data_IF_532202906604
#
_entry.id   IF_532202906604
#
_cell.length_a   1.000
_cell.length_b   1.000
_cell.length_c   1.000
_cell.angle_alpha   90.00
_cell.angle_beta   90.00
_cell.angle_gamma   90.00
#
_symmetry.space_group_name_H-M   'P 1'
#
loop_
_entity.id
_entity.type
_entity.pdbx_description
1 polymer ?
#
# COMPACT_ATOMS: atom_id res chain seq x y z
N UNK A 1 -27.53 -8.65 -1.93
CA UNK A 1 -26.17 -7.86 -1.58
C UNK A 1 -25.20 -9.10 -2.56
N UNK A 2 -24.90 -8.14 -3.62
CA UNK A 2 -23.85 -8.88 -3.95
C UNK A 2 -22.29 -8.44 -3.48
N UNK A 3 -21.38 -9.82 -3.49
CA UNK A 3 -20.45 -9.29 -2.72
C UNK A 3 -19.28 -9.61 -3.55
N UNK A 4 -19.21 -8.15 -4.18
CA UNK A 4 -18.41 -7.28 -4.75
C UNK A 4 -16.71 -7.55 -4.54
N UNK A 5 -15.77 -6.90 -5.47
CA UNK A 5 -14.59 -7.47 -5.56
C UNK A 5 -13.49 -6.82 -4.39
N UNK A 6 -14.26 -6.97 -3.09
CA UNK A 6 -13.04 -6.25 -2.20
C UNK A 6 -11.76 -7.34 -1.89
N UNK A 7 -11.07 -7.98 -2.77
CA UNK A 7 -10.12 -8.82 -3.01
C UNK A 7 -9.25 -8.33 -3.98
N UNK A 8 -9.12 -7.16 -4.76
CA UNK A 8 -8.48 -6.70 -5.65
C UNK A 8 -7.87 -5.34 -4.60
N UNK A 9 -6.17 -4.96 -5.13
CA UNK A 9 -4.86 -4.27 -4.97
C UNK A 9 -6.12 -2.63 -4.93
N UNK A 10 -5.76 -1.97 -4.73
CA UNK A 10 -6.03 -0.44 -5.07
C UNK A 10 -4.59 0.05 -4.73
N UNK A 11 -3.93 1.16 -5.34
CA UNK A 11 -2.99 1.96 -5.63
C UNK A 11 -3.22 3.28 -5.79
N UNK A 12 -2.71 4.24 -5.00
CA UNK A 12 -3.03 6.18 -5.19
C UNK A 12 -2.20 6.03 -4.72
N UNK A 13 -1.64 7.78 -5.10
CA UNK A 13 -0.88 8.59 -4.69
C UNK A 13 -1.77 10.14 -4.91
N UNK A 14 -0.69 10.74 -3.45
CA UNK A 14 -1.79 11.98 -2.83
C UNK A 14 -0.36 12.83 -2.71
N UNK A 15 -0.45 14.16 -2.91
CA UNK A 15 0.10 15.44 -2.89
C UNK A 15 -0.41 16.24 -1.30
N UNK A 16 0.69 16.36 -0.53
CA UNK A 16 0.16 16.91 0.48
C UNK A 16 0.13 18.59 0.01
N UNK A 17 -0.81 19.54 0.67
CA UNK A 17 -0.88 20.85 0.17
C UNK A 17 -0.77 21.34 1.43
N UNK A 18 -0.13 22.44 1.78
CA UNK A 18 -0.29 23.35 3.46
C UNK A 18 -1.62 23.47 3.35
N UNK A 19 -2.20 23.88 2.54
CA UNK A 19 -3.62 24.52 3.04
C UNK A 19 -4.59 24.07 2.62
N UNK A 20 -4.53 22.71 2.04
CA UNK A 20 -5.73 21.88 1.84
C UNK A 20 -5.84 20.72 1.96
N UNK A 21 -4.66 20.21 3.11
CA UNK A 21 -4.31 18.86 2.96
C UNK A 21 -3.84 17.90 2.06
N UNK A 22 -3.85 16.60 2.58
CA UNK A 22 -3.55 15.30 1.28
C UNK A 22 -4.64 15.92 0.39
N UNK A 23 -3.95 15.49 -1.40
CA UNK A 23 -4.96 15.86 -2.24
C UNK A 23 -4.76 14.38 -2.84
N UNK A 24 -5.60 13.18 -3.16
CA UNK A 24 -5.16 12.07 -4.21
C UNK A 24 -4.98 12.97 -5.71
N UNK A 25 -4.04 12.37 -6.61
CA UNK A 25 -3.74 13.12 -7.59
C UNK A 25 -4.18 11.44 -8.74
N UNK A 26 -3.93 10.35 -8.45
CA UNK A 26 -4.30 9.60 -9.01
C UNK A 26 -4.39 8.28 -8.08
N UNK A 27 -5.08 7.43 -8.87
CA UNK A 27 -5.33 6.12 -8.27
C UNK A 27 -6.17 4.83 -9.20
N UNK A 28 -5.65 3.77 -9.24
CA UNK A 28 -5.90 2.56 -9.66
C UNK A 28 -6.54 1.72 -8.58
N UNK A 29 -7.57 0.46 -8.87
CA UNK A 29 -8.68 0.55 -10.02
C UNK A 29 -9.47 1.67 -9.95
N UNK A 30 -9.41 2.67 -11.11
CA UNK A 30 -10.57 3.89 -11.20
C UNK A 30 -12.47 3.31 -10.50
N UNK A 31 -12.07 2.82 -9.44
CA UNK A 31 -13.53 2.51 -9.26
C UNK A 31 -13.59 3.15 -7.70
N UNK A 32 -14.83 3.94 -7.45
CA UNK A 32 -15.32 4.61 -6.69
C UNK A 32 -15.96 4.29 -5.21
N UNK A 33 -15.77 3.01 -5.02
CA UNK A 33 -16.02 2.42 -3.92
C UNK A 33 -15.46 2.21 -2.43
N UNK A 34 -14.04 3.09 -2.56
CA UNK A 34 -13.23 3.39 -1.30
C UNK A 34 -13.03 5.28 -1.34
N UNK A 35 -13.74 5.76 -0.27
CA UNK A 35 -12.79 6.61 0.27
C UNK A 35 -11.52 6.77 0.69
N UNK A 36 -10.87 7.08 -0.40
CA UNK A 36 -9.32 7.67 -0.72
C UNK A 36 -9.05 9.12 0.31
N UNK A 37 -9.53 9.74 0.09
CA UNK A 37 -9.37 10.77 0.73
C UNK A 37 -9.28 10.90 2.28
N UNK A 38 -10.35 10.15 2.41
CA UNK A 38 -10.30 9.91 4.03
C UNK A 38 -9.26 9.02 4.61
N UNK A 39 -8.72 8.27 3.77
CA UNK A 39 -7.34 7.04 3.90
C UNK A 39 -6.69 8.13 3.42
N UNK A 40 -6.37 9.07 2.86
CA UNK A 40 -5.27 9.69 2.59
C UNK A 40 -5.21 10.53 4.01
N UNK A 41 -6.43 11.84 4.41
CA UNK A 41 -6.53 12.20 5.46
C UNK A 41 -5.80 11.69 6.93
N UNK A 42 -6.21 9.99 7.10
CA UNK A 42 -5.78 9.55 8.36
C UNK A 42 -4.20 8.88 8.19
N UNK A 43 -3.86 8.47 6.77
CA UNK A 43 -2.32 8.56 6.56
C UNK A 43 -1.45 9.98 7.15
N UNK A 44 -2.31 11.24 6.97
CA UNK A 44 -1.52 12.15 7.15
C UNK A 44 -1.58 12.61 8.29
N UNK A 45 -2.26 12.49 9.29
CA UNK A 45 -2.17 12.57 10.56
C UNK A 45 -1.27 11.53 11.62
N UNK A 46 -1.29 10.25 10.96
CA UNK A 46 -0.41 9.44 11.55
C UNK A 46 0.84 10.11 11.12
N UNK A 47 1.44 10.44 10.07
CA UNK A 47 3.26 10.81 9.83
C UNK A 47 3.25 12.26 10.47
N UNK A 48 2.34 13.15 10.64
CA UNK A 48 2.59 14.40 11.09
C UNK A 48 3.07 13.87 12.78
N UNK A 49 2.09 13.11 14.07
CA UNK A 49 2.32 12.43 14.59
C UNK A 49 3.09 11.60 15.16
N UNK A 50 3.65 10.93 14.26
CA UNK A 50 5.12 10.21 15.00
C UNK A 50 6.05 10.29 13.94
N UNK A 51 6.50 10.81 13.14
CA UNK A 51 7.21 11.28 11.91
C UNK A 51 8.00 13.11 11.45
N UNK A 52 6.78 13.64 11.70
CA UNK A 52 7.15 15.44 11.23
C UNK A 52 7.91 15.20 12.69
N UNK A 53 8.74 15.97 12.59
CA UNK A 53 9.68 16.64 13.22
C UNK A 53 9.83 17.81 12.87
N UNK A 54 9.37 19.34 13.85
CA UNK A 54 9.28 20.73 13.50
C UNK A 54 10.62 21.00 13.53
N UNK A 55 11.63 20.04 13.81
CA UNK A 55 13.14 20.52 14.36
C UNK A 55 13.94 20.70 12.95
N UNK A 56 13.27 19.45 12.35
CA UNK A 56 14.33 18.29 11.23
C UNK A 56 13.85 18.84 9.85
N UNK A 57 12.26 19.29 9.91
CA UNK A 57 11.77 20.14 8.71
C UNK A 57 12.04 19.27 7.57
N UNK A 58 12.83 18.35 7.15
CA UNK A 58 13.23 17.06 6.50
C UNK A 58 12.69 15.88 6.41
N UNK A 59 11.40 15.65 5.46
CA UNK A 59 10.35 14.58 5.67
C UNK A 59 11.66 13.46 4.79
N UNK A 60 12.15 12.43 5.72
CA UNK A 60 12.86 11.06 5.08
C UNK A 60 11.68 10.26 4.36
N UNK A 61 12.42 9.74 3.48
CA UNK A 61 11.96 8.48 2.59
C UNK A 61 11.26 7.68 3.97
N UNK A 62 10.38 7.02 3.70
CA UNK A 62 9.90 6.16 4.66
C UNK A 62 8.99 5.11 4.00
N UNK A 63 8.84 3.85 4.38
CA UNK A 63 8.12 2.38 4.45
C UNK A 63 7.58 2.50 5.50
N UNK A 64 5.92 1.75 5.28
CA UNK A 64 4.91 1.48 6.63
C UNK A 64 4.19 1.11 6.61
N UNK A 65 3.73 0.10 7.38
CA UNK A 65 2.81 -0.55 7.53
C UNK A 65 1.49 -0.29 7.85
N UNK A 66 0.65 0.04 7.78
CA UNK A 66 -1.16 0.14 8.95
C UNK A 66 -2.43 -0.59 8.08
N UNK A 67 -2.69 -1.02 9.49
CA UNK A 67 -4.19 -1.50 9.43
C UNK A 67 -5.05 -0.12 9.09
N UNK A 68 -5.99 -0.84 8.09
CA UNK A 68 -7.58 -0.03 7.98
C UNK A 68 -8.88 -0.93 8.27
N UNK A 69 -8.70 -0.86 9.46
CA UNK A 69 -10.11 -2.23 9.88
C UNK A 69 -11.20 -1.81 9.56
N UNK A 70 -11.59 -0.50 9.33
CA UNK A 70 -12.90 -0.43 9.11
C UNK A 70 -13.60 -0.65 7.68
N UNK A 71 -12.68 -1.05 6.74
CA UNK A 71 -12.43 -1.38 5.26
C UNK A 71 -11.74 -2.77 5.06
N UNK A 72 -11.37 -3.19 6.22
CA UNK A 72 -10.86 -5.21 5.86
C UNK A 72 -9.93 -4.88 4.88
N UNK A 73 -8.89 -3.53 4.59
CA UNK A 73 -7.77 -3.77 4.11
C UNK A 73 -6.47 -3.77 5.18
N UNK A 74 -5.13 -3.96 4.64
CA UNK A 74 -3.73 -3.52 5.09
C UNK A 74 -3.39 -2.40 4.18
N UNK A 75 -2.48 -2.18 4.29
CA UNK A 75 -1.76 -1.21 3.89
C UNK A 75 -0.59 -0.93 4.00
N UNK A 76 0.59 -0.60 2.36
CA UNK A 76 2.00 -0.08 2.64
C UNK A 76 2.18 1.03 2.02
N UNK A 77 2.87 1.84 2.87
CA UNK A 77 2.29 2.94 2.25
C UNK A 77 4.51 3.61 2.01
N UNK A 78 4.37 4.52 1.09
CA UNK A 78 5.70 5.02 0.48
C UNK A 78 5.58 6.64 1.37
N UNK A 79 6.54 7.03 1.55
CA UNK A 79 6.36 8.89 1.47
C UNK A 79 7.69 9.38 1.44
N UNK A 80 7.68 10.71 0.33
CA UNK A 80 9.29 11.00 0.56
C UNK A 80 8.59 12.47 0.03
N UNK A 81 9.86 13.36 -0.33
CA UNK A 81 9.70 14.70 -0.61
C UNK A 81 10.07 14.83 -1.77
N UNK A 82 9.15 15.94 -2.65
CA UNK A 82 9.34 16.70 -3.79
C UNK A 82 10.67 17.00 -4.24
N UNK A 83 11.19 18.07 -3.14
CA UNK A 83 12.17 19.00 -3.02
C UNK A 83 13.62 18.67 -1.81
N UNK A 84 14.17 18.40 -2.13
CA UNK A 84 15.29 18.02 -1.06
C UNK A 84 16.13 19.11 -0.65
N UNK A 85 15.15 19.80 -1.69
CA UNK A 85 17.01 21.60 -1.54
C UNK A 85 16.38 22.77 -0.64
N UNK A 86 15.39 23.24 -1.14
CA UNK A 86 15.34 24.71 -0.61
C UNK A 86 13.70 25.26 -0.39
N UNK A 87 12.47 24.38 0.26
CA UNK A 87 11.89 25.32 0.63
C UNK A 87 10.88 24.74 2.14
N UNK A 88 11.70 24.87 2.97
CA UNK A 88 11.90 25.14 4.50
C UNK A 88 10.49 25.21 5.24
N UNK A 89 9.48 26.10 4.28
CA UNK A 89 8.09 26.21 5.00
C UNK A 89 6.78 26.11 4.49
N UNK A 90 6.92 25.12 2.85
CA UNK A 90 6.08 24.70 2.49
C UNK A 90 6.48 22.98 1.65
N UNK A 91 7.49 22.09 2.91
CA UNK A 91 7.39 20.68 2.15
C UNK A 91 6.64 20.10 1.25
N UNK A 92 6.94 20.03 0.22
CA UNK A 92 6.07 19.03 -1.05
C UNK A 92 6.09 17.96 -1.18
N UNK A 93 5.29 17.03 0.28
CA UNK A 93 5.86 15.98 0.44
C UNK A 93 4.56 15.26 -0.38
N UNK A 94 4.63 14.15 -1.04
CA UNK A 94 3.54 12.86 -1.55
C UNK A 94 4.02 11.64 -0.91
N UNK A 95 2.61 10.95 -1.00
CA UNK A 95 2.65 9.31 -0.52
C UNK A 95 2.25 8.46 -1.81
N UNK A 96 2.56 7.37 -1.25
CA UNK A 96 1.91 6.62 -2.35
C UNK A 96 1.26 5.04 -1.14
N UNK A 97 0.39 4.95 -1.64
CA UNK A 97 -0.28 3.41 -0.57
C UNK A 97 -1.22 2.52 -1.60
N UNK A 98 -0.27 1.80 -1.22
CA UNK A 98 -0.95 0.14 -1.94
C UNK A 98 -2.08 -0.46 -0.53
N UNK A 99 -2.98 -0.35 -1.06
CA UNK A 99 -4.30 -1.27 -0.09
C UNK A 99 -4.39 -2.52 -0.93
N UNK A 100 -4.02 -3.63 0.23
CA UNK A 100 -4.22 -4.94 -0.26
C UNK A 100 -5.29 -5.57 0.46
N UNK A 101 -5.87 -6.59 0.80
CA UNK A 101 -6.93 -7.32 1.83
C UNK A 101 -6.40 -7.56 3.08
N UNK A 102 -7.32 -7.72 4.40
CA UNK A 102 -6.65 -7.34 5.60
C UNK A 102 -5.85 -8.58 5.81
N UNK A 103 -5.96 -10.00 5.12
CA UNK A 103 -5.60 -11.04 5.17
C UNK A 103 -3.81 -11.29 4.69
N UNK A 104 -4.08 -10.19 3.57
CA UNK A 104 -2.25 -10.08 3.18
C UNK A 104 -1.15 -9.68 4.16
N UNK A 105 -0.11 -10.90 4.32
CA UNK A 105 0.81 -11.39 5.17
C UNK A 105 1.69 -10.24 5.19
N UNK A 106 2.55 -10.30 5.93
CA UNK A 106 3.72 -8.57 6.15
C UNK A 106 4.78 -9.26 4.86
N UNK A 107 5.09 -10.57 4.59
CA UNK A 107 6.20 -10.97 3.70
C UNK A 107 5.43 -10.94 1.97
N UNK A 108 4.30 -10.44 1.72
CA UNK A 108 3.62 -10.07 0.90
C UNK A 108 3.58 -8.69 0.87
N UNK A 109 3.27 -7.45 2.05
CA UNK A 109 3.15 -6.45 1.77
C UNK A 109 4.97 -6.05 1.11
N UNK A 110 6.10 -6.86 1.95
CA UNK A 110 7.43 -6.64 1.79
C UNK A 110 7.85 -6.80 0.27
N UNK A 111 6.89 -7.76 -0.30
CA UNK A 111 7.47 -7.82 -1.76
C UNK A 111 7.13 -6.53 -2.61
N UNK A 112 6.45 -5.44 -2.05
CA UNK A 112 5.70 -4.69 -3.05
C UNK A 112 6.46 -3.39 -2.96
N UNK A 113 7.75 -3.21 -1.69
CA UNK A 113 8.58 -2.07 -1.59
C UNK A 113 9.39 -1.36 -2.65
N UNK A 114 10.01 -2.32 -3.43
CA UNK A 114 10.72 -1.78 -4.55
C UNK A 114 9.78 -1.41 -5.79
N UNK A 115 8.55 -1.84 -5.89
CA UNK A 115 7.42 -1.40 -6.67
C UNK A 115 7.40 0.01 -6.28
N UNK A 116 6.73 0.29 -5.23
CA UNK A 116 6.65 1.67 -4.30
C UNK A 116 7.59 2.60 -4.96
N UNK A 117 8.65 2.40 -4.12
CA UNK A 117 9.74 3.10 -4.07
C UNK A 117 9.91 3.65 -5.53
N UNK A 118 10.14 2.62 -6.52
CA UNK A 118 9.99 2.82 -8.19
C UNK A 118 9.37 4.01 -8.52
N UNK A 119 7.61 3.77 -8.53
CA UNK A 119 6.83 4.98 -8.36
C UNK A 119 7.27 6.03 -7.67
N UNK A 120 7.75 6.01 -6.45
CA UNK A 120 8.32 7.48 -6.03
C UNK A 120 9.36 7.83 -6.65
N UNK A 121 10.39 7.40 -7.09
CA UNK A 121 11.31 7.81 -7.46
C UNK A 121 10.99 8.32 -9.20
N UNK A 122 10.40 7.75 -9.94
CA UNK A 122 9.64 8.31 -10.90
C UNK A 122 8.74 9.74 -10.71
N UNK A 123 7.80 9.48 -9.84
CA UNK A 123 7.14 10.76 -9.78
C UNK A 123 7.53 12.06 -9.20
N UNK A 124 9.14 11.76 -8.84
CA UNK A 124 9.95 12.95 -8.01
C UNK A 124 10.40 13.19 -9.17
N UNK A 125 11.28 12.58 -10.38
CA UNK A 125 11.75 13.06 -11.26
C UNK A 125 11.02 13.89 -12.10
N UNK A 126 9.74 13.01 -12.25
CA UNK A 126 9.00 13.34 -13.58
C UNK A 126 8.19 14.47 -13.48
N UNK A 127 7.40 14.11 -12.50
CA UNK A 127 5.81 15.01 -12.20
C UNK A 127 4.87 14.35 -12.68
N UNK A 128 5.15 13.60 -13.29
CA UNK A 128 3.59 13.20 -14.24
C UNK A 128 3.63 11.45 -14.39
N UNK A 129 2.77 10.82 -13.52
CA UNK A 129 3.03 9.36 -13.23
C UNK A 129 2.28 8.37 -14.18
N UNK A 130 2.37 7.45 -14.97
CA UNK A 130 1.36 6.06 -15.41
C UNK A 130 1.45 5.09 -14.47
N UNK A 131 0.51 5.52 -13.31
CA UNK A 131 0.08 4.45 -12.59
C UNK A 131 -0.59 3.09 -12.66
N UNK A 132 -0.92 3.53 -14.35
CA UNK A 132 -1.58 2.03 -14.93
C UNK A 132 -0.59 1.12 -14.74
N UNK A 133 0.40 1.41 -15.28
CA UNK A 133 1.51 0.48 -15.50
C UNK A 133 2.33 -0.39 -14.16
N UNK A 134 2.25 0.50 -13.51
CA UNK A 134 2.47 -0.13 -12.32
C UNK A 134 1.08 -0.94 -11.32
N UNK A 135 -0.09 -0.52 -11.57
CA UNK A 135 -1.13 -1.28 -11.13
C UNK A 135 -0.98 -2.85 -12.04
N UNK A 136 -0.99 -3.04 -13.08
CA UNK A 136 -0.58 -3.93 -13.38
C UNK A 136 0.42 -5.06 -12.97
N UNK A 137 1.47 -4.31 -13.02
CA UNK A 137 2.94 -5.26 -12.18
C UNK A 137 2.49 -5.52 -10.63
N UNK A 138 1.23 -4.46 -9.99
CA UNK A 138 1.08 -4.98 -8.66
C UNK A 138 0.02 -5.82 -8.61
N UNK A 139 -1.00 -6.01 -9.20
CA UNK A 139 -1.83 -6.88 -9.74
C UNK A 139 -1.80 -7.91 -9.83
N UNK A 140 -0.93 -8.28 -11.04
CA UNK A 140 0.00 -9.71 -11.47
C UNK A 140 1.11 -10.68 -10.39
N UNK A 141 1.88 -9.55 -9.51
CA UNK A 141 2.42 -10.27 -8.44
C UNK A 141 1.32 -10.57 -7.18
N UNK A 142 0.31 -9.74 -6.92
CA UNK A 142 -0.74 -10.02 -6.11
C UNK A 142 -1.40 -11.52 -6.53
N UNK A 143 -1.97 -11.80 -7.87
CA UNK A 143 -2.31 -12.83 -8.28
C UNK A 143 -1.57 -14.04 -8.06
N UNK A 144 -0.34 -13.71 -8.64
CA UNK A 144 0.54 -14.74 -8.73
C UNK A 144 0.71 -15.59 -6.56
N UNK A 145 0.95 -14.38 -5.82
CA UNK A 145 0.91 -15.27 -4.13
C UNK A 145 -0.06 -15.66 -3.85
N UNK A 146 -1.25 -14.78 -4.13
CA UNK A 146 -2.75 -15.93 -4.14
C UNK A 146 -2.63 -17.40 -4.64
N UNK A 147 -2.19 -17.45 -5.71
CA UNK A 147 -2.24 -19.23 -6.32
C UNK A 147 -0.93 -19.67 -5.86
N UNK A 148 0.27 -19.19 -5.04
CA UNK A 148 0.98 -20.14 -4.52
C UNK A 148 0.55 -20.58 -3.02
N UNK A 149 0.07 -19.64 -2.26
CA UNK A 149 -0.58 -19.48 -1.04
C UNK A 149 -1.93 -20.68 -1.25
N UNK A 150 -2.92 -20.54 -2.68
CA UNK A 150 -4.06 -21.93 -2.37
C UNK A 150 -3.31 -23.05 -2.41
N UNK A 151 -2.11 -23.44 -3.36
CA UNK A 151 -1.51 -24.47 -3.52
C UNK A 151 -0.87 -24.71 -2.42
N UNK A 152 0.12 -24.06 -1.72
CA UNK A 152 0.14 -24.30 -0.36
C UNK A 152 -1.36 -24.95 0.45
N UNK A 153 -1.79 -24.31 0.45
CA UNK A 153 -3.29 -24.90 1.45
C UNK A 153 -3.71 -26.40 1.01
N UNK A 154 -3.71 -26.37 -0.32
CA UNK A 154 -3.91 -27.46 -1.10
C UNK A 154 -2.95 -29.13 -0.39
N UNK A 155 -2.00 -28.91 -0.52
CA UNK A 155 -0.76 -29.43 -0.41
C UNK A 155 -0.73 -30.33 1.40
N UNK A 156 -1.53 -29.36 1.90
CA UNK A 156 -1.64 -29.48 3.44
C UNK A 156 -3.15 -30.47 3.93
N UNK A 157 -3.92 -30.22 3.43
CA UNK A 157 -5.22 -31.22 3.12
C UNK A 157 -4.90 -32.67 2.95
N UNK A 158 -3.66 -32.77 1.84
CA UNK A 158 -3.23 -34.05 1.66
C UNK A 158 -2.58 -34.92 2.88
N UNK A 159 -2.88 -34.21 4.00
CA UNK A 159 -2.44 -34.98 4.98
C UNK A 159 -3.19 -36.71 5.22
N UNK A 160 -2.78 -37.24 4.52
CA UNK A 160 -3.30 -38.63 3.87
C UNK A 160 -4.37 -39.34 4.83
N UNK A 161 -5.50 -39.79 5.23
CA UNK A 161 -6.23 -40.60 5.48
C UNK A 161 -5.02 -41.43 6.30
N UNK A 162 -3.80 -42.78 5.82
CA UNK A 162 -2.63 -42.98 6.56
C UNK A 162 -2.07 -42.52 7.29
N UNK A 163 -1.40 -41.60 7.47
CA UNK A 163 -0.71 -41.19 8.60
C UNK A 163 -1.45 -40.69 10.23
N UNK A 164 -2.85 -40.58 10.10
CA UNK A 164 -3.87 -40.56 10.76
C UNK A 164 -3.90 -41.64 11.74
N UNK A 165 -3.87 -42.70 11.10
CA UNK A 165 -4.18 -43.97 11.71
C UNK A 165 -2.71 -44.82 12.55
N UNK A 166 -1.72 -44.14 11.85
CA UNK A 166 -0.41 -44.54 12.78
C UNK A 166 -0.60 -43.71 14.61
N UNK A 167 -0.55 -42.81 14.51
CA UNK A 167 -0.86 -42.36 15.61
C UNK A 167 -2.01 -42.63 16.86
N UNK A 168 -2.35 -43.25 16.66
CA UNK A 168 -3.58 -44.17 17.48
C UNK A 168 -3.02 -45.83 18.25
N UNK A 169 -1.93 -46.13 17.18
CA UNK A 169 -0.82 -47.28 18.26
C UNK A 169 -0.12 -46.94 18.48
#
# INVERSE_FOLDING_TARGET
MSYKNFNQPCVFIAKWSGEFGPKVLEFQPNSNEIDLETIAMQIFIVYQNFYYNEKEKIISRILFTLPFKNINRRSKKFLDSLDKTENIDNPHSFFIVLLLPDYSSDDLLEKFDNILINIGEEFSNTKTLLLNNYYEEINELFILEQKVQDSEMSLEEDYSFPNALLDFK
#
